data_IF_265789071959
#
_entry.id   IF_265789071959
#
_cell.length_a   1.000
_cell.length_b   1.000
_cell.length_c   1.000
_cell.angle_alpha   90.00
_cell.angle_beta   90.00
_cell.angle_gamma   90.00
#
_symmetry.space_group_name_H-M   'P 1'
#
loop_
_entity.id
_entity.type
_entity.pdbx_description
1 polymer ?
#
# COMPACT_ATOMS: atom_id res chain seq x y z
N UNK A 1 27.40 -7.13 -2.09
CA UNK A 1 26.65 -7.31 -0.77
C UNK A 1 25.87 -5.90 -0.46
N UNK A 2 26.47 -4.51 -1.51
CA UNK A 2 25.87 -3.48 -0.77
C UNK A 2 24.17 -3.36 -1.30
N UNK A 3 23.80 -3.59 -2.25
CA UNK A 3 22.86 -2.96 -3.70
C UNK A 3 21.97 -4.26 -2.33
N UNK A 4 21.97 -5.55 -1.96
CA UNK A 4 20.69 -6.11 -1.85
C UNK A 4 20.64 -5.60 0.11
N UNK A 5 21.72 -4.99 0.49
CA UNK A 5 20.87 -4.68 1.52
C UNK A 5 20.63 -3.26 1.78
N UNK A 6 20.26 -2.33 0.78
CA UNK A 6 19.70 -0.95 0.56
C UNK A 6 18.46 -1.71 0.04
N UNK A 7 17.68 -2.65 -0.50
CA UNK A 7 17.12 -2.99 -1.54
C UNK A 7 16.13 -4.02 -0.60
N UNK A 8 16.61 -4.40 0.47
CA UNK A 8 16.30 -5.20 1.78
C UNK A 8 15.06 -3.98 2.85
N UNK A 9 16.16 -2.83 2.88
CA UNK A 9 15.66 -2.11 3.49
C UNK A 9 14.57 -1.18 2.70
N UNK A 10 14.43 -0.82 1.88
CA UNK A 10 13.37 0.08 0.86
C UNK A 10 12.52 -1.05 0.60
N UNK A 11 12.34 -2.19 0.26
CA UNK A 11 11.17 -3.05 -0.27
C UNK A 11 10.33 -3.10 1.02
N UNK A 12 10.22 -3.15 2.24
CA UNK A 12 8.96 -2.83 2.65
C UNK A 12 7.79 -1.33 2.69
N UNK A 13 8.84 -0.38 2.09
CA UNK A 13 8.18 0.82 1.93
C UNK A 13 7.53 0.89 0.39
N UNK A 14 8.20 0.34 -0.58
CA UNK A 14 8.59 0.40 -1.90
C UNK A 14 6.85 -0.64 -2.25
N UNK A 15 6.74 -1.82 -1.29
CA UNK A 15 5.59 -2.62 -0.95
C UNK A 15 4.47 -2.36 -1.13
N UNK A 16 4.47 -1.10 -0.08
CA UNK A 16 2.90 -0.56 0.09
C UNK A 16 2.42 0.62 -1.03
N UNK A 17 3.41 1.33 -1.79
CA UNK A 17 3.44 1.81 -2.95
C UNK A 17 2.50 0.25 -4.21
N UNK A 18 3.19 -0.72 -4.33
CA UNK A 18 3.22 -1.67 -5.08
C UNK A 18 1.52 -2.00 -4.63
N UNK A 19 1.20 -2.68 -3.90
CA UNK A 19 -0.45 -2.96 -3.69
C UNK A 19 -1.34 -1.93 -3.51
N UNK A 20 -1.08 -0.42 -3.02
CA UNK A 20 -2.09 0.52 -3.63
C UNK A 20 -2.17 0.32 -5.01
N UNK A 21 -1.23 0.52 -5.74
CA UNK A 21 -1.36 0.47 -7.09
C UNK A 21 -2.22 -0.77 -8.16
N UNK A 22 -1.46 -1.53 -7.31
CA UNK A 22 -1.74 -2.92 -8.07
C UNK A 22 -2.89 -3.33 -7.88
N UNK A 23 -3.79 -3.69 -6.29
CA UNK A 23 -5.01 -4.39 -6.03
C UNK A 23 -5.87 -3.17 -5.76
N UNK A 24 -5.60 -1.95 -5.64
CA UNK A 24 -6.55 -0.98 -5.16
C UNK A 24 -6.81 0.17 -6.24
N UNK A 25 -6.18 -0.28 -7.46
CA UNK A 25 -6.55 0.80 -8.89
C UNK A 25 -5.91 2.27 -8.01
N UNK A 26 -5.36 2.31 -7.47
CA UNK A 26 -5.33 3.86 -6.53
C UNK A 26 -4.31 4.76 -7.17
N UNK A 27 -3.47 4.19 -8.36
CA UNK A 27 -2.24 5.59 -8.67
C UNK A 27 -3.01 6.36 -9.74
N UNK A 28 -3.99 6.08 -10.33
CA UNK A 28 -4.51 7.34 -11.11
C UNK A 28 -6.49 6.75 -10.59
N UNK A 29 -7.01 7.95 -10.26
CA UNK A 29 -8.24 7.98 -9.77
C UNK A 29 -8.74 9.23 -10.73
N UNK A 30 -10.12 8.76 -11.64
CA UNK A 30 -10.95 10.06 -12.56
C UNK A 30 -12.34 10.90 -11.44
N UNK A 31 -11.43 11.35 -10.92
CA UNK A 31 -11.68 12.57 -10.01
C UNK A 31 -11.03 13.68 -10.30
N UNK A 32 -11.56 14.66 -10.47
CA UNK A 32 -10.88 16.14 -10.70
C UNK A 32 -10.98 17.02 -9.50
N UNK A 33 -11.32 16.49 -8.25
CA UNK A 33 -12.04 17.52 -7.23
C UNK A 33 -10.65 16.82 -6.51
N UNK A 34 -9.71 17.67 -5.81
CA UNK A 34 -8.69 17.43 -4.76
C UNK A 34 -9.14 16.69 -3.46
N UNK A 35 -10.39 17.56 -3.06
CA UNK A 35 -11.31 16.66 -1.68
C UNK A 35 -11.61 15.72 -1.62
N UNK A 36 -12.21 15.33 -2.73
CA UNK A 36 -12.78 13.72 -3.23
C UNK A 36 -11.64 12.88 -3.74
N UNK A 37 -10.54 13.23 -4.02
CA UNK A 37 -9.40 12.49 -4.15
C UNK A 37 -8.50 12.12 -2.61
N UNK A 38 -8.80 12.92 -1.67
CA UNK A 38 -8.38 12.99 -0.28
C UNK A 38 -9.14 11.87 0.60
N UNK A 39 -10.54 11.96 0.24
CA UNK A 39 -11.39 10.66 0.90
C UNK A 39 -11.13 9.35 0.53
N UNK A 40 -11.66 9.38 -1.07
CA UNK A 40 -10.59 8.59 -1.17
C UNK A 40 -9.07 7.75 -1.74
N UNK A 41 -8.39 7.97 -1.07
CA UNK A 41 -7.27 7.80 -0.35
C UNK A 41 -6.87 7.53 0.97
N UNK A 42 -8.08 8.14 1.82
CA UNK A 42 -8.06 7.59 2.91
C UNK A 42 -8.92 6.13 3.50
N UNK A 43 -9.58 6.16 2.31
CA UNK A 43 -10.24 4.42 2.63
C UNK A 43 -9.63 3.92 1.92
N UNK A 44 -8.33 3.91 0.57
CA UNK A 44 -7.59 2.94 1.01
C UNK A 44 -6.46 2.53 1.27
N UNK A 45 -6.14 3.95 2.16
CA UNK A 45 -5.04 3.44 3.38
C UNK A 45 -5.75 2.55 4.31
N UNK A 46 -7.14 2.62 4.87
CA UNK A 46 -7.95 2.05 5.86
C UNK A 46 -7.82 0.77 5.05
N UNK A 47 -8.22 0.15 3.70
CA UNK A 47 -8.04 -1.15 3.22
C UNK A 47 -7.35 -1.66 3.41
N UNK A 48 -5.69 -1.16 2.76
CA UNK A 48 -4.23 -1.69 3.28
C UNK A 48 -4.35 -1.83 4.38
N UNK A 49 -4.40 -1.36 5.34
CA UNK A 49 -4.33 -1.57 6.87
C UNK A 49 -5.18 -3.00 6.87
N UNK A 50 -6.14 -3.27 6.81
CA UNK A 50 -7.19 -4.42 6.82
C UNK A 50 -6.14 -5.74 5.98
N UNK A 51 -6.36 -5.07 4.82
CA UNK A 51 -5.52 -5.84 4.25
C UNK A 51 -4.00 -6.79 4.61
N UNK A 52 -3.84 -5.92 4.91
CA UNK A 52 -2.02 -6.14 5.42
C UNK A 52 -2.01 -6.76 7.24
N UNK A 53 -3.01 -6.71 7.88
CA UNK A 53 -3.47 -7.35 8.60
C UNK A 53 -3.76 -8.68 8.71
N UNK A 54 -4.71 -8.82 7.85
CA UNK A 54 -4.99 -10.64 6.97
C UNK A 54 -3.93 -11.45 6.62
N UNK A 55 -3.06 -10.59 5.86
CA UNK A 55 -1.91 -10.69 5.42
C UNK A 55 -1.08 -11.62 6.54
N UNK A 56 -0.65 -10.85 7.65
CA UNK A 56 -0.04 -10.98 8.99
C UNK A 56 -1.06 -12.32 9.43
N UNK A 57 -2.03 -12.53 9.51
CA UNK A 57 -2.63 -13.21 9.88
C UNK A 57 -2.61 -14.84 9.55
N UNK A 58 -2.73 -14.86 8.11
CA UNK A 58 -2.44 -15.83 7.29
C UNK A 58 -0.90 -15.94 7.42
N UNK A 59 0.28 -15.16 7.69
CA UNK A 59 1.60 -15.69 8.32
C UNK A 59 1.79 -16.04 9.42
N UNK A 60 0.56 -16.04 10.51
CA UNK A 60 0.57 -17.18 11.71
C UNK A 60 1.75 -15.89 12.48
N UNK A 61 1.69 -14.37 12.44
CA UNK A 61 2.45 -13.69 12.74
C UNK A 61 1.62 -13.02 14.26
N UNK A 62 0.00 -13.11 13.91
CA UNK A 62 -0.91 -12.22 14.97
C UNK A 62 -1.96 -13.45 14.84
#
# INVERSE_FOLDING_TARGET
>A
LRNIRITKKRSPGERQYAVISRVFNASHVMVTTVRRVSVKMIFTAFGFNIYQLCTLKKQGVV
#
